data_IF_971584942667
#
_entry.id   IF_971584942667
#
_cell.length_a   1.000
_cell.length_b   1.000
_cell.length_c   1.000
_cell.angle_alpha   90.00
_cell.angle_beta   90.00
_cell.angle_gamma   90.00
#
_symmetry.space_group_name_H-M   'P 1'
#
loop_
_entity.id
_entity.type
_entity.pdbx_description
1 polymer ?
#
# COMPACT_ATOMS: atom_id res chain seq x y z
N UNK A 1 -45.90 47.57 33.11
CA UNK A 1 -45.04 46.76 34.61
C UNK A 1 -44.41 45.69 34.36
N UNK A 2 -43.18 45.95 34.09
CA UNK A 2 -42.40 44.62 33.73
C UNK A 2 -41.82 43.52 35.13
N UNK A 3 -42.00 42.18 35.13
CA UNK A 3 -41.36 41.29 36.15
C UNK A 3 -39.88 40.63 35.05
N UNK A 4 -39.00 40.95 35.08
CA UNK A 4 -37.76 40.26 35.15
C UNK A 4 -37.72 38.68 35.73
N UNK A 5 -37.04 37.70 35.07
CA UNK A 5 -36.25 37.21 35.59
C UNK A 5 -35.32 36.03 34.88
N UNK A 6 -34.67 36.51 34.67
CA UNK A 6 -32.95 35.74 34.17
C UNK A 6 -32.72 34.40 35.39
N UNK A 7 -32.29 33.21 34.33
CA UNK A 7 -31.61 32.18 35.07
C UNK A 7 -31.02 31.65 33.75
N UNK A 8 -29.97 31.73 33.80
CA UNK A 8 -28.93 31.12 33.49
C UNK A 8 -29.57 29.96 32.30
N UNK A 9 -28.24 30.12 31.12
CA UNK A 9 -27.28 29.31 30.28
C UNK A 9 -26.56 29.12 31.37
N UNK A 10 -25.84 27.98 31.27
CA UNK A 10 -24.68 27.63 30.32
C UNK A 10 -24.43 26.31 29.89
N UNK A 11 -23.98 26.40 28.35
CA UNK A 11 -22.74 25.32 27.90
C UNK A 11 -22.85 23.70 28.24
N UNK A 12 -23.90 22.96 26.71
CA UNK A 12 -23.43 21.91 26.35
C UNK A 12 -22.32 21.49 25.67
N UNK A 13 -21.35 21.50 26.45
CA UNK A 13 -19.94 21.10 26.16
C UNK A 13 -20.16 20.06 24.58
N UNK A 14 -18.87 20.44 23.76
CA UNK A 14 -18.53 19.64 22.58
C UNK A 14 -17.76 18.19 22.98
N UNK A 15 -18.29 17.55 21.90
CA UNK A 15 -17.94 16.30 22.16
C UNK A 15 -17.78 15.86 20.47
N UNK A 16 -16.93 16.59 19.68
CA UNK A 16 -15.48 16.44 18.42
C UNK A 16 -14.98 15.05 18.65
N UNK A 17 -15.74 14.15 18.50
CA UNK A 17 -14.96 12.82 18.46
C UNK A 17 -13.70 12.75 17.15
N UNK A 18 -12.65 12.98 17.10
CA UNK A 18 -12.03 13.11 16.04
C UNK A 18 -11.44 11.44 16.19
N UNK A 19 -11.69 10.70 15.13
CA UNK A 19 -11.32 9.28 14.81
C UNK A 19 -9.71 9.90 14.19
N UNK A 20 -8.78 10.17 15.29
CA UNK A 20 -7.85 9.25 14.62
C UNK A 20 -7.74 8.05 14.15
N UNK A 21 -7.58 7.80 12.90
CA UNK A 21 -7.63 6.59 12.09
C UNK A 21 -5.56 6.70 12.11
N UNK A 22 -5.45 5.87 12.47
CA UNK A 22 -3.67 5.96 12.74
C UNK A 22 -3.94 5.26 11.41
N UNK A 23 -3.22 5.66 10.10
CA UNK A 23 -2.84 5.07 8.88
C UNK A 23 -1.90 4.62 9.44
N UNK A 24 -2.32 3.31 10.17
CA UNK A 24 -0.60 1.97 10.44
C UNK A 24 -1.18 1.01 8.85
N UNK A 25 -0.23 0.98 8.02
CA UNK A 25 -0.52 0.35 6.57
C UNK A 25 0.47 1.03 5.73
N UNK A 26 0.94 2.16 5.56
CA UNK A 26 2.09 2.71 4.37
C UNK A 26 2.90 2.20 4.61
N UNK A 27 3.58 1.12 3.85
CA UNK A 27 4.81 0.26 4.25
C UNK A 27 6.12 1.14 4.26
N UNK A 28 7.06 0.65 4.90
CA UNK A 28 8.24 1.36 5.63
C UNK A 28 9.17 1.93 4.04
N UNK A 29 9.21 2.84 4.74
CA UNK A 29 9.60 3.61 2.70
C UNK A 29 10.77 2.89 2.48
N UNK A 30 10.93 2.36 1.51
CA UNK A 30 12.09 1.66 0.66
C UNK A 30 11.96 -0.15 1.39
N UNK A 31 11.52 -0.55 1.63
CA UNK A 31 11.17 -1.71 2.36
C UNK A 31 10.13 -2.47 0.65
N UNK A 32 10.66 -3.77 0.24
CA UNK A 32 9.51 -4.21 -0.60
C UNK A 32 8.59 -5.38 0.36
N UNK A 33 7.28 -4.69 -0.50
CA UNK A 33 6.04 -5.38 0.30
C UNK A 33 6.03 -7.01 0.52
N UNK A 34 7.04 -7.35 -0.26
CA UNK A 34 6.70 -9.11 0.47
C UNK A 34 7.96 -9.27 2.01
N UNK A 35 8.64 -8.09 2.10
CA UNK A 35 9.40 -7.95 3.48
C UNK A 35 10.71 -9.08 2.74
N UNK A 36 11.03 -9.55 3.91
CA UNK A 36 12.85 -10.40 3.85
C UNK A 36 12.33 -11.51 3.32
N UNK A 37 12.47 -12.27 2.00
CA UNK A 37 12.51 -13.61 1.41
C UNK A 37 13.74 -14.57 0.96
N UNK A 38 13.97 -15.49 0.75
CA UNK A 38 14.80 -16.28 -0.08
C UNK A 38 13.94 -16.75 -1.45
N UNK A 39 15.03 -16.71 -1.96
CA UNK A 39 14.95 -17.90 -3.32
C UNK A 39 15.60 -18.78 -3.63
N UNK A 40 14.60 -19.45 -4.25
CA UNK A 40 15.28 -21.00 -4.92
C UNK A 40 15.73 -21.07 -6.72
N UNK A 41 17.02 -20.97 -6.99
CA UNK A 41 16.95 -20.90 -8.19
C UNK A 41 18.25 -21.93 -8.75
N UNK A 42 17.65 -22.79 -9.30
CA UNK A 42 18.53 -24.17 -9.90
C UNK A 42 18.75 -24.81 -8.78
N UNK A 43 20.24 -25.05 -8.76
CA UNK A 43 20.77 -25.82 -7.45
C UNK A 43 21.08 -25.08 -6.35
N UNK A 44 20.96 -23.78 -6.46
CA UNK A 44 20.58 -22.87 -5.03
C UNK A 44 19.12 -22.58 -4.12
N UNK A 45 19.38 -23.23 -3.01
CA UNK A 45 18.39 -23.21 -1.62
C UNK A 45 18.44 -22.09 -0.84
N UNK A 46 16.95 -21.55 -0.23
CA UNK A 46 17.45 -20.44 1.03
C UNK A 46 18.18 -19.21 0.67
N UNK A 47 18.77 -18.85 -0.63
CA UNK A 47 19.37 -18.27 -1.12
C UNK A 47 18.52 -16.99 -1.12
N UNK A 48 18.95 -15.48 0.25
CA UNK A 48 18.19 -14.28 0.66
C UNK A 48 18.10 -13.45 -0.81
N UNK A 49 16.65 -12.81 -0.97
CA UNK A 49 16.64 -11.65 -2.17
C UNK A 49 17.30 -10.62 -1.88
N UNK A 50 17.93 -10.46 -2.91
CA UNK A 50 18.87 -9.26 -2.95
C UNK A 50 17.75 -8.01 -3.53
N UNK A 51 17.43 -7.20 -2.30
CA UNK A 51 16.38 -6.09 -2.62
C UNK A 51 17.45 -4.59 -2.53
N UNK A 52 18.63 -4.67 -2.74
CA UNK A 52 19.16 -3.44 -2.38
C UNK A 52 19.55 -3.13 -4.19
N UNK A 53 18.43 -2.61 -4.57
CA UNK A 53 18.24 -2.04 -5.27
C UNK A 53 19.43 -0.57 -5.10
N UNK A 54 19.15 0.09 -4.43
CA UNK A 54 19.90 1.37 -4.04
C UNK A 54 21.45 1.48 -4.47
N UNK A 55 22.16 0.13 -3.48
CA UNK A 55 23.43 0.13 -4.27
C UNK A 55 23.95 -0.18 -5.67
N UNK A 56 22.99 -0.06 -6.52
CA UNK A 56 22.84 -0.59 -7.99
C UNK A 56 22.77 0.90 -8.41
N UNK A 57 22.11 1.99 -7.92
CA UNK A 57 21.90 3.20 -9.18
C UNK A 57 20.19 3.16 -9.01
N UNK A 58 19.73 2.34 -8.55
CA UNK A 58 18.34 2.27 -9.18
C UNK A 58 17.26 2.53 -7.72
N UNK A 59 16.06 3.08 -8.46
CA UNK A 59 14.99 3.37 -7.55
C UNK A 59 13.67 2.65 -7.63
N UNK A 60 13.18 2.49 -6.69
CA UNK A 60 11.70 1.45 -7.46
C UNK A 60 10.71 1.85 -6.72
N UNK A 61 9.30 1.51 -7.03
CA UNK A 61 8.22 1.68 -6.30
C UNK A 61 7.36 0.33 -6.92
N UNK A 62 6.49 0.26 -5.52
CA UNK A 62 5.59 -0.69 -5.75
C UNK A 62 3.92 -0.53 -6.18
N UNK A 63 3.20 -1.30 -6.76
CA UNK A 63 1.86 -1.18 -7.29
C UNK A 63 1.23 -2.19 -7.17
N UNK A 64 -0.14 -2.51 -6.12
CA UNK A 64 -1.44 -3.34 -5.97
C UNK A 64 -1.74 -3.47 -7.03
N UNK A 65 -1.88 -4.67 -7.44
CA UNK A 65 -3.16 -5.45 -8.28
C UNK A 65 -4.37 -5.61 -7.48
N UNK A 66 -5.38 -6.20 -8.22
CA UNK A 66 -6.65 -6.65 -7.79
C UNK A 66 -6.26 -7.85 -6.98
N UNK A 67 -6.66 -8.06 -5.93
CA UNK A 67 -6.96 -9.57 -5.31
C UNK A 67 -7.42 -10.24 -6.30
N UNK A 68 -6.64 -11.79 -6.43
CA UNK A 68 -6.85 -12.76 -7.08
C UNK A 68 -7.31 -14.00 -6.24
N UNK A 69 -8.20 -15.19 -6.07
CA UNK A 69 -8.24 -16.09 -5.59
C UNK A 69 -8.38 -17.07 -6.52
N UNK A 70 -7.09 -18.14 -6.61
CA UNK A 70 -7.33 -19.22 -7.27
C UNK A 70 -6.98 -20.48 -6.44
N UNK A 71 -7.25 -21.45 -6.95
CA UNK A 71 -7.41 -23.03 -6.46
C UNK A 71 -5.48 -23.69 -6.55
N UNK A 72 -5.32 -24.00 -6.37
CA UNK A 72 -3.59 -25.14 -6.27
C UNK A 72 -3.90 -25.82 -7.96
N UNK A 73 -2.73 -25.18 -8.34
CA UNK A 73 -2.78 -25.79 -10.35
C UNK A 73 -3.79 -25.38 -11.22
N UNK A 74 -4.10 -24.15 -10.21
CA UNK A 74 -5.13 -23.45 -11.69
C UNK A 74 -4.45 -22.36 -12.04
N UNK A 75 -4.68 -21.95 -13.32
CA UNK A 75 -3.46 -20.60 -13.89
C UNK A 75 -4.55 -19.68 -14.24
N UNK A 76 -4.30 -18.51 -14.07
CA UNK A 76 -4.46 -17.65 -13.95
C UNK A 76 -4.24 -16.61 -15.35
N UNK A 77 -4.79 -16.47 -16.20
CA UNK A 77 -4.63 -15.63 -17.69
C UNK A 77 -5.58 -14.31 -17.72
N UNK A 78 -6.62 -14.09 -16.95
CA UNK A 78 -7.12 -12.86 -17.07
C UNK A 78 -6.53 -11.57 -16.79
N UNK A 79 -6.57 -10.93 -17.61
CA UNK A 79 -5.45 -9.51 -17.73
C UNK A 79 -6.52 -8.35 -16.52
N UNK A 80 -5.38 -8.39 -15.35
CA UNK A 80 -5.91 -7.65 -13.98
C UNK A 80 -6.08 -5.92 -14.96
N UNK A 81 -6.49 -5.40 -15.66
CA UNK A 81 -6.63 -4.28 -16.78
C UNK A 81 -5.21 -2.73 -15.97
N UNK A 82 -5.96 -1.63 -15.62
CA UNK A 82 -5.00 -0.78 -15.88
C UNK A 82 -4.78 -0.70 -14.26
N UNK A 83 -3.86 -0.84 -13.86
CA UNK A 83 -3.47 -0.30 -12.66
C UNK A 83 -2.23 1.21 -12.55
N UNK A 84 -3.22 1.58 -11.08
CA UNK A 84 -2.68 3.20 -11.14
C UNK A 84 -1.20 3.22 -10.86
N UNK A 85 -0.45 3.94 -11.58
CA UNK A 85 0.57 4.79 -10.61
C UNK A 85 1.06 5.09 -9.14
N UNK A 86 1.88 4.86 -8.36
CA UNK A 86 1.36 5.87 -7.45
C UNK A 86 1.30 7.55 -7.20
N UNK A 87 0.60 8.24 -6.80
CA UNK A 87 0.36 9.53 -7.21
C UNK A 87 2.13 10.34 -7.23
N UNK A 88 3.05 9.73 -6.19
CA UNK A 88 3.87 10.98 -6.13
C UNK A 88 4.95 10.47 -7.09
N UNK A 89 4.86 9.21 -8.11
CA UNK A 89 5.57 9.08 -9.36
C UNK A 89 5.25 9.64 -10.38
N UNK A 90 3.28 9.57 -10.41
CA UNK A 90 2.99 10.68 -11.49
C UNK A 90 3.26 12.04 -11.10
N UNK A 91 3.28 12.75 -10.28
CA UNK A 91 3.59 14.10 -10.18
C UNK A 91 5.29 14.10 -10.45
N UNK A 92 5.93 13.55 -10.22
CA UNK A 92 7.94 13.27 -11.00
C UNK A 92 7.82 13.31 -11.79
N UNK A 93 6.73 12.57 -12.90
CA UNK A 93 7.28 12.15 -13.89
C UNK A 93 6.48 13.19 -14.74
N UNK A 94 5.34 14.37 -14.64
CA UNK A 94 4.41 15.11 -15.10
C UNK A 94 5.35 15.81 -16.02
N UNK A 95 5.07 15.64 -17.48
CA UNK A 95 5.49 16.12 -18.52
C UNK A 95 6.53 14.94 -18.68
N UNK A 96 7.20 14.61 -18.33
CA UNK A 96 7.97 13.84 -18.88
C UNK A 96 8.48 12.20 -18.85
N UNK A 97 9.40 11.54 -20.09
CA UNK A 97 9.52 10.55 -19.52
C UNK A 97 10.12 9.33 -18.58
N UNK A 98 9.28 8.65 -18.53
CA UNK A 98 9.46 7.74 -17.30
C UNK A 98 10.52 6.18 -18.35
N UNK A 99 11.91 6.01 -17.95
CA UNK A 99 11.82 4.50 -18.56
C UNK A 99 12.09 3.85 -17.43
N UNK A 100 11.22 2.49 -17.00
CA UNK A 100 11.24 1.48 -16.68
C UNK A 100 12.40 0.12 -16.77
N UNK A 101 13.26 -0.28 -16.11
CA UNK A 101 14.05 -1.08 -16.59
C UNK A 101 14.27 -2.16 -15.91
N UNK A 102 13.01 -2.72 -15.03
CA UNK A 102 12.91 -3.86 -14.76
C UNK A 102 11.30 -3.92 -13.99
N UNK A 103 10.70 -5.05 -14.32
CA UNK A 103 9.80 -5.70 -13.47
C UNK A 103 9.53 -6.77 -12.67
N UNK A 104 9.37 -6.46 -11.63
CA UNK A 104 8.97 -8.10 -10.53
C UNK A 104 7.73 -7.98 -10.41
N UNK A 105 7.05 -9.60 -10.36
CA UNK A 105 5.87 -9.41 -9.78
C UNK A 105 6.04 -10.44 -8.75
N UNK A 106 5.62 -10.11 -7.53
CA UNK A 106 5.42 -10.60 -6.23
C UNK A 106 3.93 -11.10 -5.53
N UNK A 107 3.77 -12.37 -5.01
CA UNK A 107 2.69 -12.53 -4.37
C UNK A 107 2.64 -12.34 -2.67
N UNK A 108 1.90 -11.87 -2.07
CA UNK A 108 1.54 -11.28 -0.99
C UNK A 108 0.00 -12.15 -0.51
N UNK A 109 0.75 -13.70 0.06
CA UNK A 109 -0.07 -14.27 0.34
C UNK A 109 -1.10 -13.80 2.28
N UNK A 110 -2.67 -13.51 2.12
CA UNK A 110 -2.99 -13.02 2.91
C UNK A 110 -4.20 -14.35 3.40
N UNK A 111 -4.52 -14.28 4.55
CA UNK A 111 -5.29 -14.93 4.76
C UNK A 111 -6.70 -15.13 4.16
N UNK A 112 -7.55 -16.22 3.70
CA UNK A 112 -8.77 -16.04 3.01
C UNK A 112 -9.73 -15.34 4.25
N UNK A 113 -10.65 -14.35 3.54
CA UNK A 113 -11.24 -13.38 4.43
C UNK A 113 -12.86 -14.22 4.34
N UNK A 114 -12.99 -15.22 3.73
CA UNK A 114 -14.10 -15.86 3.66
C UNK A 114 -14.72 -15.09 2.33
N UNK A 115 -14.88 -15.50 1.29
CA UNK A 115 -16.48 -15.00 0.58
C UNK A 115 -17.21 -16.35 0.64
#
# INVERSE_FOLDING_TARGET
FPIMRLAHSPLRALAALALASTAEGFGRRGQNMNGRYSVASGGKQRVPFNDDYASKGHEYFDVWAPEISTTYGEVFWTSQGVLPLPAHIVERFKGKVMAITGYEQDQVLGDPVGQ
#
